data_IF_033501393031
#
_entry.id   IF_033501393031
#
_cell.length_a   1.000
_cell.length_b   1.000
_cell.length_c   1.000
_cell.angle_alpha   90.00
_cell.angle_beta   90.00
_cell.angle_gamma   90.00
#
_symmetry.space_group_name_H-M   'P 1'
#
loop_
_entity.id
_entity.type
_entity.pdbx_description
1 polymer ?
#
# COMPACT_ATOMS: atom_id res chain seq x y z
N UNK A 1 6.93 14.37 -14.66
CA UNK A 1 5.51 14.28 -13.46
C UNK A 1 4.83 13.28 -13.83
N UNK A 2 4.28 12.62 -12.86
CA UNK A 2 3.60 11.44 -12.57
C UNK A 2 2.85 11.05 -11.30
N UNK A 3 1.42 11.07 -10.96
CA UNK A 3 0.75 11.60 -10.11
C UNK A 3 -1.14 10.35 -10.20
N UNK A 4 -1.28 10.19 -8.37
CA UNK A 4 -2.16 9.35 -8.14
C UNK A 4 -3.21 10.30 -7.71
N UNK A 5 -4.23 9.89 -7.34
CA UNK A 5 -5.71 11.01 -6.73
C UNK A 5 -6.31 9.91 -6.30
N UNK A 6 -6.34 10.11 -4.47
CA UNK A 6 -7.24 9.08 -3.84
C UNK A 6 -7.76 9.85 -2.39
N UNK A 7 -9.18 9.38 -1.88
CA UNK A 7 -9.81 9.57 -0.49
C UNK A 7 -9.81 8.36 -0.12
N UNK A 8 -9.29 8.11 1.08
CA UNK A 8 -8.89 6.70 1.85
C UNK A 8 -7.68 5.63 1.11
N UNK A 9 -7.95 5.77 0.30
CA UNK A 9 -7.04 4.62 -0.61
C UNK A 9 -5.50 5.24 -0.66
N UNK A 10 -4.55 3.89 -0.42
CA UNK A 10 -3.16 4.53 -0.17
C UNK A 10 -2.69 4.99 -1.34
N UNK A 11 -1.94 6.18 -1.43
CA UNK A 11 -0.89 6.78 -2.56
C UNK A 11 0.48 6.24 -2.36
N UNK A 12 0.96 5.33 -3.51
CA UNK A 12 2.37 5.39 -3.43
C UNK A 12 3.52 5.79 -4.14
N UNK A 13 4.11 6.33 -3.85
CA UNK A 13 5.52 7.16 -4.74
C UNK A 13 6.17 6.22 -4.77
N UNK A 14 7.11 5.61 -5.98
CA UNK A 14 8.27 4.96 -6.13
C UNK A 14 8.73 5.68 -6.90
N UNK A 15 10.67 5.70 -6.41
CA UNK A 15 11.90 6.72 -7.26
C UNK A 15 12.30 5.38 -7.16
N UNK A 16 13.82 5.14 -8.09
CA UNK A 16 15.19 4.82 -8.42
C UNK A 16 16.05 5.75 -8.41
N UNK A 17 16.92 5.88 -7.11
CA UNK A 17 17.26 7.11 -6.86
C UNK A 17 19.03 6.85 -8.14
N UNK A 18 18.85 5.78 -8.88
CA UNK A 18 20.26 5.51 -9.87
C UNK A 18 19.58 5.92 -11.28
N UNK A 19 18.45 5.24 -11.49
CA UNK A 19 18.24 5.28 -12.97
C UNK A 19 17.10 6.62 -13.28
N UNK A 20 16.69 7.09 -11.84
CA UNK A 20 15.29 8.09 -12.50
C UNK A 20 14.36 7.91 -12.18
N UNK A 21 14.33 6.56 -12.52
CA UNK A 21 12.99 6.32 -12.88
C UNK A 21 12.06 6.34 -12.02
N UNK A 22 10.46 6.25 -12.02
CA UNK A 22 9.37 6.99 -11.13
C UNK A 22 7.95 6.20 -11.58
N UNK A 23 7.47 6.09 -10.85
CA UNK A 23 5.84 5.45 -10.37
C UNK A 23 5.09 6.06 -9.36
N UNK A 24 4.00 6.20 -9.94
CA UNK A 24 2.49 6.41 -8.88
C UNK A 24 1.65 5.52 -8.81
N UNK A 25 1.61 5.07 -7.46
CA UNK A 25 0.42 4.08 -7.47
C UNK A 25 -0.91 3.99 -6.56
N UNK A 26 -2.05 3.88 -7.06
CA UNK A 26 -3.18 4.21 -6.43
C UNK A 26 -3.29 2.78 -5.77
N UNK A 27 -2.78 2.44 -4.55
CA UNK A 27 -3.17 1.13 -3.99
C UNK A 27 -4.31 0.86 -2.69
N UNK A 28 -5.44 1.25 -3.96
CA UNK A 28 -6.79 0.92 -2.36
C UNK A 28 -6.87 -1.00 -2.14
N UNK A 29 -7.80 -1.23 -1.22
CA UNK A 29 -7.85 -2.95 -0.81
C UNK A 29 -8.13 -3.35 -2.53
N UNK A 30 -8.32 -3.62 -3.38
CA UNK A 30 -8.54 -4.25 -4.58
C UNK A 30 -7.16 -4.33 -5.79
N UNK A 31 -6.81 -3.24 -5.59
CA UNK A 31 -5.72 -2.79 -6.09
C UNK A 31 -4.17 -4.03 -5.20
N UNK A 32 -4.27 -3.61 -3.86
CA UNK A 32 -3.25 -4.26 -3.30
C UNK A 32 -3.75 -6.09 -3.20
N UNK A 33 -4.84 -6.35 -3.64
CA UNK A 33 -5.32 -7.98 -3.56
C UNK A 33 -4.79 -8.27 -4.73
N UNK A 34 -4.97 -7.19 -5.81
CA UNK A 34 -4.12 -7.54 -6.74
C UNK A 34 -2.43 -7.76 -7.44
N UNK A 35 -2.27 -7.32 -6.06
CA UNK A 35 -0.43 -6.97 -6.01
C UNK A 35 -0.28 -6.25 -6.91
N UNK A 36 -0.63 -4.59 -6.89
CA UNK A 36 -0.45 -3.73 -7.97
C UNK A 36 0.90 -3.29 -7.86
N UNK A 37 1.49 -2.99 -6.64
CA UNK A 37 2.26 -2.86 -5.89
C UNK A 37 3.78 -3.58 -6.06
N UNK A 38 3.49 -4.98 -6.08
CA UNK A 38 4.81 -6.00 -7.27
C UNK A 38 4.70 -5.92 -8.68
N UNK A 39 3.80 -5.45 -8.78
CA UNK A 39 3.53 -5.18 -10.37
C UNK A 39 4.37 -4.08 -11.19
N UNK A 40 3.83 -2.92 -10.36
CA UNK A 40 4.38 -1.69 -10.30
C UNK A 40 6.57 -1.78 -10.17
N UNK A 41 6.50 -2.46 -9.46
CA UNK A 41 8.04 -2.57 -8.99
C UNK A 41 8.48 -3.76 -10.32
N UNK A 42 8.07 -4.63 -10.73
CA UNK A 42 8.32 -5.62 -11.47
C UNK A 42 8.24 -4.87 -13.09
N UNK A 43 7.81 -3.78 -13.43
CA UNK A 43 7.94 -2.86 -14.38
C UNK A 43 9.07 -1.86 -14.28
N UNK A 44 9.55 -1.25 -13.48
CA UNK A 44 10.52 -0.74 -13.17
C UNK A 44 11.93 -1.44 -13.50
N UNK A 45 12.23 -2.48 -12.80
CA UNK A 45 12.96 -3.54 -12.77
C UNK A 45 13.51 -3.99 -13.95
N UNK A 46 12.25 -4.16 -15.18
CA UNK A 46 11.98 -4.33 -16.32
C UNK A 46 12.58 -3.35 -17.53
N UNK A 47 12.66 -2.10 -16.87
CA UNK A 47 13.49 -0.99 -17.13
C UNK A 47 14.73 -0.42 -16.53
N UNK A 48 15.52 -1.20 -15.66
CA UNK A 48 17.19 -1.54 -15.49
C UNK A 48 16.75 -0.72 -14.07
N UNK A 49 16.01 -1.33 -13.25
CA UNK A 49 15.70 -0.85 -11.70
C UNK A 49 16.05 -1.71 -10.75
N UNK A 50 16.59 -1.93 -9.63
CA UNK A 50 17.19 -2.45 -9.11
C UNK A 50 16.40 -2.21 -7.51
N UNK A 51 16.16 -3.27 -6.90
CA UNK A 51 15.68 -3.04 -5.39
C UNK A 51 16.26 -2.70 -4.44
N UNK A 52 17.31 -2.40 -4.51
CA UNK A 52 17.91 -1.76 -3.65
C UNK A 52 17.99 -0.10 -3.68
N UNK A 53 18.12 -0.35 -4.94
CA UNK A 53 17.70 1.76 -5.62
C UNK A 53 16.58 1.97 -5.54
N UNK A 54 15.54 2.03 -5.27
CA UNK A 54 14.15 1.78 -4.88
C UNK A 54 13.77 2.72 -3.69
N UNK A 55 13.40 3.70 -3.71
CA UNK A 55 12.39 3.90 -2.52
C UNK A 55 11.23 4.34 -2.63
N UNK A 56 10.55 4.11 -1.37
CA UNK A 56 8.92 4.22 -1.39
C UNK A 56 8.76 5.00 -0.29
N UNK A 57 7.76 5.87 -0.89
CA UNK A 57 6.90 6.81 0.12
C UNK A 57 5.17 6.30 0.08
N UNK A 58 4.58 5.79 1.22
CA UNK A 58 3.15 5.68 1.21
C UNK A 58 2.63 7.08 1.71
N UNK A 59 1.38 7.49 1.54
CA UNK A 59 1.12 9.15 1.67
C UNK A 59 0.25 8.75 2.71
N UNK A 60 -0.78 9.73 2.79
CA UNK A 60 -2.12 9.91 4.01
C UNK A 60 -2.84 8.80 3.54
N UNK A 61 -3.48 7.76 4.42
CA UNK A 61 -4.27 6.96 3.83
C UNK A 61 -5.64 6.48 5.17
N UNK A 62 -6.84 6.12 4.67
CA UNK A 62 -7.20 5.42 5.90
C UNK A 62 -6.77 4.64 6.94
N UNK A 63 -6.94 4.94 8.21
CA UNK A 63 -6.05 3.63 9.03
C UNK A 63 -6.51 2.70 8.92
N UNK A 64 -5.72 1.68 9.55
CA UNK A 64 -6.76 0.39 10.24
C UNK A 64 -7.38 0.55 11.15
N UNK A 65 -7.09 1.13 11.99
CA UNK A 65 -8.52 1.51 13.04
C UNK A 65 -9.71 1.73 12.91
N UNK A 66 -9.71 2.47 11.71
CA UNK A 66 -11.45 3.14 11.81
C UNK A 66 -11.52 2.46 10.02
N UNK A 67 -10.97 1.82 9.52
CA UNK A 67 -11.45 0.89 8.17
C UNK A 67 -12.41 -0.08 8.12
N UNK A 68 -13.52 0.04 8.60
CA UNK A 68 -14.21 -1.83 8.85
C UNK A 68 -14.35 -1.77 7.57
N UNK A 69 -14.05 -3.55 6.99
CA UNK A 69 -14.32 -4.32 5.96
C UNK A 69 -15.10 -5.42 6.41
N UNK A 70 -15.36 -6.44 5.28
CA UNK A 70 -15.76 -7.64 5.62
C UNK A 70 -14.31 -8.66 6.15
N UNK A 71 -14.83 -9.97 6.77
CA UNK A 71 -13.94 -10.86 6.39
C UNK A 71 -13.22 -11.34 5.30
N UNK A 72 -14.23 -11.47 4.52
CA UNK A 72 -13.81 -12.19 3.11
C UNK A 72 -12.90 -10.83 2.25
N UNK A 73 -13.38 -9.50 2.53
CA UNK A 73 -12.22 -8.37 1.80
C UNK A 73 -10.90 -8.92 2.66
N UNK A 74 -10.66 -9.22 3.82
CA UNK A 74 -9.61 -8.87 4.43
C UNK A 74 -8.66 -10.17 4.61
N UNK A 75 -9.67 -11.11 3.86
CA UNK A 75 -9.19 -12.61 3.53
C UNK A 75 -8.46 -12.69 2.06
N UNK A 76 -8.93 -11.59 0.98
CA UNK A 76 -8.52 -11.70 0.02
C UNK A 76 -7.21 -11.04 -0.58
N UNK A 77 -6.61 -9.88 0.61
CA UNK A 77 -5.33 -9.51 1.07
C UNK A 77 -4.38 -10.50 1.61
N UNK A 78 -4.90 -11.16 2.33
CA UNK A 78 -4.17 -12.05 3.21
C UNK A 78 -3.84 -13.53 2.50
N UNK A 79 -4.38 -13.32 1.34
CA UNK A 79 -4.16 -14.76 0.53
C UNK A 79 -2.44 -14.18 -0.08
N UNK A 80 -2.86 -12.53 -0.44
CA UNK A 80 -1.42 -12.33 -0.65
C UNK A 80 -0.25 -12.25 -0.21
N UNK A 81 0.00 -12.00 1.02
CA UNK A 81 0.77 -12.16 1.75
C UNK A 81 0.98 -13.82 2.73
N UNK A 82 -0.20 -14.20 2.67
CA UNK A 82 0.34 -15.90 3.57
C UNK A 82 1.49 -16.55 2.60
N UNK A 83 1.66 -17.33 3.49
CA UNK A 83 2.83 -18.38 2.99
C UNK A 83 2.02 -19.77 1.76
N UNK A 84 3.01 -19.97 0.58
CA UNK A 84 2.11 -20.63 -0.31
C UNK A 84 1.55 -21.92 0.32
N UNK A 85 0.58 -22.40 -0.41
CA UNK A 85 -0.63 -23.23 -0.03
C UNK A 85 -1.25 -23.91 1.09
N UNK A 86 -1.03 -23.20 2.35
CA UNK A 86 -1.79 -23.71 3.90
C UNK A 86 -2.65 -23.39 4.23
N UNK A 87 -3.58 -22.49 3.26
CA UNK A 87 -5.03 -21.52 3.89
C UNK A 87 -5.89 -22.40 3.24
N UNK A 88 -6.63 -22.79 3.49
CA UNK A 88 -8.02 -23.67 2.85
C UNK A 88 -9.49 -22.50 3.26
N UNK A 89 -9.08 -22.12 4.27
CA UNK A 89 -10.37 -21.03 5.01
C UNK A 89 -9.75 -19.64 5.29
N UNK A 90 -11.43 -18.83 5.17
CA UNK A 90 -10.86 -17.15 5.50
C UNK A 90 -10.61 -17.31 6.85
N UNK A 91 -10.71 -18.58 7.67
CA UNK A 91 -10.24 -18.45 9.18
C UNK A 91 -9.02 -18.51 9.52
N UNK A 92 -8.32 -19.48 8.67
CA UNK A 92 -6.84 -19.60 8.78
C UNK A 92 -5.81 -18.43 8.42
N UNK A 93 -6.19 -17.45 7.74
CA UNK A 93 -6.06 -16.65 7.31
C UNK A 93 -5.80 -15.26 8.14
N UNK A 94 -7.11 -14.95 8.54
CA UNK A 94 -7.36 -14.47 9.84
C UNK A 94 -6.39 -14.60 10.93
N UNK A 95 -6.50 -15.57 11.36
CA UNK A 95 -5.65 -16.50 12.48
C UNK A 95 -3.97 -15.96 12.11
N UNK A 96 -3.35 -16.47 11.28
CA UNK A 96 -2.25 -15.87 10.71
C UNK A 96 -1.75 -14.35 10.38
N UNK A 97 -3.10 -13.70 9.92
CA UNK A 97 -2.69 -12.35 10.03
C UNK A 97 -2.63 -11.18 11.40
N UNK A 98 -3.20 -11.97 12.37
CA UNK A 98 -3.61 -11.99 14.00
C UNK A 98 -2.08 -12.32 14.60
N UNK A 99 -1.26 -13.05 13.84
CA UNK A 99 0.02 -13.37 14.34
C UNK A 99 1.47 -12.39 13.84
N UNK A 100 1.12 -11.31 12.91
CA UNK A 100 2.07 -11.07 12.64
C UNK A 100 2.47 -9.70 13.21
N UNK A 101 4.04 -9.37 13.43
CA UNK A 101 4.34 -8.16 14.41
C UNK A 101 3.71 -6.90 14.40
N UNK A 102 3.60 -6.61 12.82
CA UNK A 102 2.77 -5.34 12.42
C UNK A 102 1.22 -5.86 11.55
N UNK A 103 0.72 -6.24 13.15
CA UNK A 103 -0.75 -6.72 12.39
C UNK A 103 -1.93 -5.58 11.24
N UNK A 104 -1.87 -6.49 10.06
CA UNK A 104 -2.40 -5.60 9.08
C UNK A 104 -3.92 -5.77 8.95
N UNK A 105 -4.86 -6.23 10.28
CA UNK A 105 -5.66 -6.58 10.32
C UNK A 105 -6.03 -6.75 12.16
N UNK A 106 -6.99 -6.11 12.37
CA UNK A 106 -7.16 -5.64 13.85
C UNK A 106 -8.89 -6.19 14.22
N UNK A 107 -9.18 -6.53 15.25
CA UNK A 107 -10.40 -6.98 15.82
C UNK A 107 -11.28 -5.60 15.42
N UNK A 108 -12.77 -6.47 15.07
CA UNK A 108 -14.30 -5.34 15.22
C UNK A 108 -15.06 -6.04 16.19
N UNK A 109 -15.57 -5.42 16.59
CA UNK A 109 -16.97 -5.63 17.63
C UNK A 109 -17.97 -6.38 17.29
N UNK A 110 -18.27 -6.02 15.78
CA UNK A 110 -19.08 -6.42 15.11
C UNK A 110 -19.22 -7.90 14.19
N UNK A 111 -19.87 -8.22 14.29
CA UNK A 111 -19.32 -9.98 13.96
C UNK A 111 -19.03 -9.86 12.53
N UNK A 112 -18.31 -10.52 11.88
CA UNK A 112 -18.23 -10.98 10.32
C UNK A 112 -17.89 -9.45 9.49
N UNK A 113 -16.89 -8.51 10.45
CA UNK A 113 -16.13 -7.32 10.49
C UNK A 113 -14.91 -7.78 10.86
N UNK A 114 -14.20 -7.19 10.14
CA UNK A 114 -12.63 -6.09 10.91
C UNK A 114 -12.10 -5.09 10.45
N UNK A 115 -11.28 -4.87 11.07
CA UNK A 115 -10.60 -3.37 10.75
C UNK A 115 -9.48 -3.53 9.90
N UNK A 116 -9.16 -2.94 8.60
CA UNK A 116 -7.93 -3.56 7.67
C UNK A 116 -7.11 -2.22 7.64
N UNK A 117 -5.39 -2.61 7.74
CA UNK A 117 -4.96 -1.64 7.37
C UNK A 117 -4.30 -1.77 6.02
N UNK A 118 -4.23 -1.35 5.01
CA UNK A 118 -4.24 -1.49 3.54
C UNK A 118 -2.22 -0.79 3.58
N UNK A 119 -2.10 -0.22 4.27
CA UNK A 119 -0.83 0.33 4.17
C UNK A 119 0.10 -0.67 4.68
N UNK A 120 -0.36 -1.72 6.02
CA UNK A 120 0.66 -2.66 6.23
C UNK A 120 0.52 -3.53 5.11
N UNK A 121 -0.45 -4.40 4.57
CA UNK A 121 -0.50 -4.96 3.30
C UNK A 121 0.58 -4.23 1.99
N UNK A 122 0.47 -3.61 1.64
CA UNK A 122 1.65 -3.32 0.69
C UNK A 122 3.18 -3.16 1.47
N UNK A 123 3.50 -2.45 2.43
CA UNK A 123 4.73 -3.01 2.98
C UNK A 123 4.91 -4.24 3.23
N UNK A 124 3.82 -5.24 4.23
CA UNK A 124 4.32 -7.10 3.58
C UNK A 124 4.51 -7.06 2.11
N UNK A 125 4.12 -6.72 1.34
CA UNK A 125 4.32 -7.26 0.18
C UNK A 125 5.74 -6.72 -0.42
N UNK A 126 5.89 -5.72 0.03
CA UNK A 126 7.14 -5.18 -0.69
C UNK A 126 8.51 -5.80 0.03
N UNK A 127 8.37 -5.77 1.32
CA UNK A 127 8.62 -6.66 2.14
C UNK A 127 9.25 -8.14 1.69
N UNK A 128 7.85 -9.22 1.12
CA UNK A 128 8.10 -10.47 0.65
C UNK A 128 8.83 -10.38 -1.16
N UNK A 129 8.89 -8.93 -1.62
CA UNK A 129 9.61 -8.94 -2.95
C UNK A 129 11.45 -8.45 -2.66
N UNK A 130 11.70 -8.33 -0.71
CA UNK A 130 12.74 -8.23 -0.61
C UNK A 130 13.71 -6.41 -0.32
N UNK A 131 12.27 -5.95 -0.22
CA UNK A 131 12.40 -4.56 0.18
C UNK A 131 12.90 -4.51 1.13
N UNK A 132 13.96 -3.65 2.02
CA UNK A 132 14.48 -2.68 3.12
C UNK A 132 13.19 -2.29 3.81
N UNK A 133 12.88 -2.36 5.15
CA UNK A 133 11.55 -1.49 5.81
C UNK A 133 12.51 -0.03 5.62
N UNK A 134 13.70 0.15 5.83
CA UNK A 134 14.47 1.72 5.42
C UNK A 134 14.11 2.34 4.44
N UNK A 135 13.92 1.61 3.64
CA UNK A 135 13.12 2.02 2.10
C UNK A 135 12.20 2.11 1.57
N UNK A 136 11.45 2.30 2.90
CA UNK A 136 9.44 2.54 3.02
C UNK A 136 9.49 3.40 3.94
N UNK A 137 8.60 4.75 3.49
CA UNK A 137 8.18 5.64 4.49
C UNK A 137 6.68 5.50 4.18
N UNK A 138 6.38 5.34 5.87
CA UNK A 138 4.65 5.71 5.59
C UNK A 138 3.93 6.38 6.50
N UNK A 139 3.38 7.95 5.60
CA UNK A 139 3.16 8.93 6.58
C UNK A 139 2.16 8.46 7.49
N UNK A 140 2.12 8.79 8.83
CA UNK A 140 1.26 8.72 10.26
C UNK A 140 -0.08 9.39 9.84
N UNK A 141 -0.62 9.56 9.03
CA UNK A 141 -1.78 10.62 9.18
C UNK A 141 -3.12 9.28 8.40
N UNK A 142 -3.78 9.16 8.95
CA UNK A 142 -5.32 8.93 8.64
C UNK A 142 -6.48 10.11 8.07
N UNK A 143 -6.54 9.49 6.86
CA UNK A 143 -7.23 10.86 5.93
C UNK A 143 -8.81 10.52 6.55
N UNK A 144 -9.72 9.65 7.15
CA UNK A 144 -10.59 9.89 7.70
C UNK A 144 -10.90 10.35 8.78
N UNK A 145 -10.08 10.53 9.75
CA UNK A 145 -9.78 11.25 11.46
C UNK A 145 -9.66 12.36 11.10
N UNK A 146 -8.73 12.86 10.31
CA UNK A 146 -8.25 13.69 10.08
C UNK A 146 -9.06 14.93 9.01
N UNK A 147 -10.14 15.64 9.22
CA UNK A 147 -10.84 16.59 8.23
C UNK A 147 -10.45 17.63 8.15
N UNK A 148 -9.44 18.44 8.92
CA UNK A 148 -8.97 19.64 8.74
C UNK A 148 -7.98 19.23 7.51
N UNK A 149 -7.04 18.48 7.17
CA UNK A 149 -6.03 18.36 6.30
C UNK A 149 -6.24 17.58 4.92
N UNK A 150 -7.59 16.38 5.29
CA UNK A 150 -7.70 15.30 4.17
C UNK A 150 -9.22 15.25 3.75
N UNK A 151 -9.69 15.09 2.52
CA UNK A 151 -10.60 14.53 2.22
C UNK A 151 -10.65 12.78 2.40
N UNK A 152 -11.88 12.29 2.58
CA UNK A 152 -12.25 10.48 2.80
C UNK A 152 -13.45 10.64 2.77
N UNK A 153 -13.38 9.79 1.31
CA UNK A 153 -14.65 9.03 0.76
C UNK A 153 -15.76 8.44 1.44
N UNK A 154 -14.84 7.97 2.89
CA UNK A 154 -15.46 6.64 3.86
C UNK A 154 -16.29 7.70 4.97
N UNK A 155 -16.07 9.28 5.13
CA UNK A 155 -16.27 10.23 5.99
C UNK A 155 -17.97 10.77 5.58
N UNK A 156 -17.19 11.39 4.00
CA UNK A 156 -18.21 12.53 3.34
C UNK A 156 -18.93 11.73 2.14
N UNK A 157 -18.74 10.69 1.84
CA UNK A 157 -19.16 10.48 0.61
C UNK A 157 -19.50 10.94 -0.49
N UNK A 158 -18.07 11.98 -0.33
CA UNK A 158 -18.27 13.23 -1.67
C UNK A 158 -16.97 12.74 -2.73
N UNK A 159 -17.01 12.41 -4.18
CA UNK A 159 -16.13 12.88 -5.00
C UNK A 159 -14.76 13.35 -4.80
N UNK A 160 -14.67 14.01 -3.39
CA UNK A 160 -13.68 14.66 -3.30
C UNK A 160 -12.12 14.26 -3.30
N UNK A 161 -10.80 14.21 -3.82
CA UNK A 161 -9.61 13.44 -3.61
C UNK A 161 -8.22 14.79 -2.99
N UNK A 162 -7.40 13.88 -2.89
CA UNK A 162 -6.34 14.82 -2.75
C UNK A 162 -5.27 14.38 -3.84
N UNK A 163 -4.54 15.13 -4.72
CA UNK A 163 -3.26 14.54 -5.37
C UNK A 163 -1.69 13.95 -4.53
N UNK A 164 -1.22 13.12 -4.65
CA UNK A 164 0.46 12.94 -4.49
C UNK A 164 0.83 12.41 -5.91
N UNK A 165 2.19 13.76 -6.30
CA UNK A 165 2.52 13.21 -7.48
C UNK A 165 3.81 12.84 -6.91
N UNK A 166 4.93 12.85 -8.19
CA UNK A 166 6.40 12.46 -8.10
C UNK A 166 6.82 13.18 -9.55
N UNK A 167 7.66 13.71 -9.52
CA UNK A 167 8.83 14.40 -10.27
C UNK A 167 10.14 13.42 -10.57
N UNK A 168 10.27 13.20 -11.86
CA UNK A 168 11.81 12.74 -12.07
C UNK A 168 12.60 14.00 -12.82
N UNK A 169 13.56 14.32 -12.06
CA UNK A 169 14.70 14.80 -12.95
C UNK A 169 15.41 14.18 -14.33
N UNK A 170 15.96 14.89 -15.46
CA UNK A 170 16.31 14.21 -16.21
C UNK A 170 17.84 14.56 -15.87
N UNK A 171 18.52 12.97 -15.19
CA UNK A 171 20.33 12.84 -15.31
C UNK A 171 20.35 12.67 -17.06
N UNK A 172 21.19 13.72 -17.31
CA UNK A 172 22.12 13.56 -18.59
C UNK A 172 23.15 12.42 -18.47
N UNK A 173 23.54 11.18 -18.52
CA UNK A 173 24.76 10.91 -18.44
C UNK A 173 25.00 11.11 -19.30
N UNK A 174 25.79 12.15 -18.98
CA UNK A 174 27.40 12.23 -19.94
C UNK A 174 28.11 11.16 -19.52
N UNK A 175 28.54 10.41 -20.69
CA UNK A 175 29.23 8.67 -20.50
C UNK A 175 31.13 10.18 -19.99
N UNK A 176 30.88 9.06 -19.13
CA UNK A 176 32.63 9.25 -18.68
C UNK A 176 33.43 8.13 -19.54
#
# INVERSE_FOLDING_TARGET
AIWVCTADCVPVLVADDRTGLVAAVHAGWRGTAAKILPEAIAQLMARGSQLENLRIAMGPAISGEVYQVSVEVASKLGATVAPGGAVESSTDILQFLHQLPEMPVLQDPEPGKVRLDVRRFNALQLQQLGIHPDRVAIAPYCTYSDADRFFSYRRDRLKKVQWSGIVSGCKSFEQA
#
